data_IF_236098381500
#
_entry.id   IF_236098381500
#
_cell.length_a   1.000
_cell.length_b   1.000
_cell.length_c   1.000
_cell.angle_alpha   90.00
_cell.angle_beta   90.00
_cell.angle_gamma   90.00
#
_symmetry.space_group_name_H-M   'P 1'
#
loop_
_entity.id
_entity.type
_entity.pdbx_description
1 polymer ?
#
# COMPACT_ATOMS: atom_id res chain seq x y z
N UNK A 1 31.17 -5.45 9.46
CA UNK A 1 30.43 -5.80 10.09
C UNK A 1 29.23 -4.79 10.08
N UNK A 2 27.76 -5.43 9.36
CA UNK A 2 26.98 -4.61 9.39
C UNK A 2 26.23 -4.21 11.02
N UNK A 3 25.75 -3.03 10.96
CA UNK A 3 25.33 -2.66 12.05
C UNK A 3 23.97 -2.91 12.71
N UNK A 4 23.28 -3.64 11.77
CA UNK A 4 21.90 -4.32 12.01
C UNK A 4 21.98 -5.76 11.49
N UNK A 5 22.64 -6.57 11.56
CA UNK A 5 22.43 -7.96 11.38
C UNK A 5 22.13 -8.67 12.65
N UNK A 6 22.65 -8.72 13.78
CA UNK A 6 21.97 -8.75 14.68
C UNK A 6 20.99 -8.63 15.19
N UNK A 7 20.22 -8.08 14.38
CA UNK A 7 18.88 -7.44 14.79
C UNK A 7 17.96 -8.08 13.73
N UNK A 8 18.35 -8.04 12.27
CA UNK A 8 17.59 -8.59 11.58
C UNK A 8 17.31 -10.11 10.53
N UNK A 9 18.64 -10.67 11.06
CA UNK A 9 18.96 -11.86 10.48
C UNK A 9 18.89 -12.14 9.38
N UNK A 10 19.35 -11.26 8.29
CA UNK A 10 19.13 -11.06 7.10
C UNK A 10 20.85 -10.94 6.30
N UNK A 11 21.01 -12.18 5.30
CA UNK A 11 22.14 -12.56 4.59
C UNK A 11 22.47 -12.01 3.68
N UNK A 12 23.84 -11.81 3.52
CA UNK A 12 24.52 -10.94 3.16
C UNK A 12 24.56 -10.47 1.87
N UNK A 13 24.04 -11.11 0.78
CA UNK A 13 23.70 -11.41 -0.43
C UNK A 13 22.27 -10.73 -0.88
N UNK A 14 21.64 -10.32 0.16
CA UNK A 14 20.21 -10.33 -0.37
C UNK A 14 19.43 -11.02 -1.40
N UNK A 15 20.31 -12.20 -1.43
CA UNK A 15 19.48 -13.49 -2.28
C UNK A 15 18.05 -13.35 -2.65
N UNK A 16 17.36 -13.64 -3.26
CA UNK A 16 15.49 -14.04 -3.42
C UNK A 16 16.00 -15.83 -3.21
N UNK A 17 17.00 -16.46 -3.71
CA UNK A 17 17.06 -17.72 -3.65
C UNK A 17 18.70 -18.06 -2.26
N UNK A 18 18.31 -18.75 -1.48
CA UNK A 18 18.80 -18.75 -0.67
C UNK A 18 19.25 -20.96 -1.03
N UNK A 19 20.03 -21.79 -0.94
CA UNK A 19 20.77 -22.37 -0.21
C UNK A 19 20.80 -22.82 0.63
N UNK A 20 19.91 -24.38 1.47
CA UNK A 20 19.87 -24.66 2.43
C UNK A 20 21.57 -25.21 2.95
N UNK A 21 21.11 -25.42 3.90
CA UNK A 21 22.84 -25.84 5.19
C UNK A 21 23.22 -27.04 4.55
N UNK A 22 22.63 -28.16 4.03
CA UNK A 22 22.55 -29.26 3.01
C UNK A 22 22.77 -29.26 1.44
N UNK A 23 22.63 -27.79 1.10
CA UNK A 23 23.09 -27.91 -0.74
C UNK A 23 21.79 -28.73 -1.75
N UNK A 24 20.81 -28.97 -0.91
CA UNK A 24 19.35 -29.82 -1.82
C UNK A 24 18.19 -28.79 -1.93
N UNK A 25 18.25 -28.13 -1.51
CA UNK A 25 16.98 -27.03 -1.57
C UNK A 25 17.25 -25.63 -2.02
N UNK A 26 16.65 -24.74 -3.03
CA UNK A 26 16.75 -23.05 -2.78
C UNK A 26 15.29 -22.76 -2.33
N UNK A 27 15.51 -22.20 -1.67
CA UNK A 27 14.17 -21.38 -0.76
C UNK A 27 14.45 -20.11 -1.08
N UNK A 28 13.24 -19.85 -1.30
CA UNK A 28 13.08 -18.29 -1.02
C UNK A 28 12.85 -17.59 -0.15
N UNK A 29 13.82 -16.42 0.07
CA UNK A 29 13.59 -15.81 1.38
C UNK A 29 13.04 -14.64 1.64
N UNK A 30 11.61 -14.58 2.00
CA UNK A 30 10.99 -13.97 2.21
C UNK A 30 10.81 -12.24 2.58
N UNK A 31 12.28 -12.53 3.59
CA UNK A 31 12.73 -11.20 4.58
C UNK A 31 13.64 -9.95 3.62
N UNK A 32 14.17 -11.09 2.39
CA UNK A 32 15.19 -9.87 2.00
C UNK A 32 14.36 -9.09 0.58
N UNK A 33 12.93 -9.23 0.34
CA UNK A 33 12.27 -8.54 -0.37
C UNK A 33 11.53 -7.52 0.28
N UNK A 34 11.01 -7.99 1.68
CA UNK A 34 9.91 -6.61 2.64
C UNK A 34 10.78 -5.03 2.32
N UNK A 35 12.17 -5.01 2.79
CA UNK A 35 12.86 -4.15 2.56
C UNK A 35 12.79 -3.28 1.31
N UNK A 36 13.02 -3.99 -0.14
CA UNK A 36 13.20 -3.07 -0.79
C UNK A 36 12.19 -2.91 -1.45
N UNK A 37 11.12 -3.87 -1.26
CA UNK A 37 9.44 -3.44 -1.29
C UNK A 37 9.20 -1.91 -0.89
N UNK A 38 9.19 -1.43 0.49
CA UNK A 38 8.79 -0.89 1.25
C UNK A 38 8.98 0.43 0.87
N UNK A 39 11.04 0.25 0.49
CA UNK A 39 11.69 1.08 -0.13
C UNK A 39 10.86 2.19 -1.41
N UNK A 40 10.85 1.41 -2.35
CA UNK A 40 10.29 1.13 -3.88
C UNK A 40 8.48 1.54 -3.69
N UNK A 41 7.73 1.27 -2.70
CA UNK A 41 6.58 1.32 -2.57
C UNK A 41 6.36 2.65 -2.05
N UNK A 42 6.87 3.58 -1.15
CA UNK A 42 6.85 4.78 -0.23
C UNK A 42 6.59 6.23 -1.38
N UNK A 43 7.34 5.84 -2.59
CA UNK A 43 7.21 7.17 -3.57
C UNK A 43 5.58 6.88 -3.93
N UNK A 44 4.82 5.88 -4.25
CA UNK A 44 4.04 6.21 -4.90
C UNK A 44 2.58 6.23 -4.08
N UNK A 45 2.93 5.22 -2.98
CA UNK A 45 2.29 5.55 -1.78
C UNK A 45 1.59 6.69 -1.11
N UNK A 46 2.20 7.65 -1.24
CA UNK A 46 2.43 9.03 -1.18
C UNK A 46 1.58 9.70 -1.68
N UNK A 47 1.58 10.00 -2.93
CA UNK A 47 0.29 9.94 -3.75
C UNK A 47 -0.78 9.52 -3.88
N UNK A 48 -0.98 8.37 -4.18
CA UNK A 48 -2.07 7.83 -3.61
C UNK A 48 -2.70 7.89 -2.20
N UNK A 49 -2.45 8.19 -1.47
CA UNK A 49 -2.81 8.98 0.05
C UNK A 49 -3.30 10.57 -0.41
N UNK A 50 -2.31 11.57 -0.47
CA UNK A 50 -2.88 12.29 -1.14
C UNK A 50 -4.27 12.58 -1.97
N UNK A 51 -4.18 11.89 -2.91
CA UNK A 51 -5.21 11.79 -3.79
C UNK A 51 -6.91 11.27 -3.05
N UNK A 52 -6.33 10.19 -2.42
CA UNK A 52 -7.62 9.64 -1.11
C UNK A 52 -7.95 10.57 -0.62
N UNK A 53 -7.20 11.60 0.26
CA UNK A 53 -7.42 12.64 1.66
C UNK A 53 -8.02 13.59 0.27
N UNK A 54 -7.75 14.14 -0.81
CA UNK A 54 -8.13 15.15 -1.59
C UNK A 54 -10.31 14.74 -1.97
N UNK A 55 -10.28 13.48 -2.31
CA UNK A 55 -11.35 13.00 -2.72
C UNK A 55 -12.11 12.61 -1.56
N UNK A 56 -11.28 12.04 -0.39
CA UNK A 56 -12.41 12.79 0.95
C UNK A 56 -12.88 13.70 1.60
N UNK A 57 -11.95 14.56 0.92
CA UNK A 57 -12.39 16.09 1.36
C UNK A 57 -13.75 16.55 0.87
N UNK A 58 -14.00 15.89 -0.70
CA UNK A 58 -14.71 16.32 -1.64
C UNK A 58 -16.27 15.38 -1.22
N UNK A 59 -15.95 14.65 -1.03
CA UNK A 59 -17.09 13.11 -0.35
C UNK A 59 -17.85 14.27 0.72
N UNK A 60 -16.90 14.63 1.52
CA UNK A 60 -17.28 15.18 3.22
C UNK A 60 -18.31 16.32 2.52
N UNK A 61 -17.79 16.70 1.42
CA UNK A 61 -19.04 18.03 1.27
C UNK A 61 -19.85 17.92 0.65
N UNK A 62 -20.79 16.33 0.07
CA UNK A 62 -21.40 15.76 -0.34
C UNK A 62 -23.01 16.23 0.07
N UNK A 63 -24.14 16.51 -0.56
CA UNK A 63 -25.11 16.52 0.18
C UNK A 63 -25.84 15.14 0.84
N UNK A 64 -25.37 13.90 0.65
CA UNK A 64 -25.73 12.77 1.07
C UNK A 64 -25.15 12.12 2.35
N UNK A 65 -23.84 13.18 2.40
CA UNK A 65 -23.38 12.86 3.95
C UNK A 65 -23.91 13.69 4.64
N UNK A 66 -24.21 14.98 4.35
CA UNK A 66 -24.85 16.12 4.95
C UNK A 66 -25.93 15.20 5.96
N UNK A 67 -26.93 14.37 4.62
CA UNK A 67 -28.58 13.58 4.94
C UNK A 67 -28.06 12.49 6.08
N UNK A 68 -26.89 11.78 5.94
CA UNK A 68 -26.22 10.68 6.44
C UNK A 68 -25.74 11.17 8.02
N UNK A 69 -25.17 12.63 8.10
CA UNK A 69 -24.98 13.12 9.39
C UNK A 69 -26.41 13.29 10.29
N UNK A 70 -27.40 13.99 9.84
CA UNK A 70 -28.55 14.10 10.10
C UNK A 70 -30.21 13.17 10.26
N UNK A 71 -30.14 11.77 9.60
CA UNK A 71 -30.19 10.60 10.06
C UNK A 71 -29.21 10.19 11.20
N UNK A 72 -28.51 10.78 12.13
CA UNK A 72 -28.26 10.25 12.98
C UNK A 72 -26.76 9.14 12.51
N UNK A 73 -26.47 8.59 11.66
CA UNK A 73 -25.29 7.86 11.15
C UNK A 73 -23.76 8.20 12.32
N UNK A 74 -23.29 7.46 12.59
CA UNK A 74 -21.70 7.51 13.10
C UNK A 74 -20.84 8.07 12.34
N UNK A 75 -20.04 8.85 12.45
CA UNK A 75 -18.80 9.14 11.36
C UNK A 75 -18.18 7.99 10.94
N UNK A 76 -17.95 7.25 11.85
CA UNK A 76 -17.14 5.71 11.47
C UNK A 76 -18.10 5.23 10.38
N UNK A 77 -19.81 4.92 10.31
CA UNK A 77 -20.45 4.38 9.15
C UNK A 77 -20.52 5.09 8.16
N UNK A 78 -20.15 6.35 8.76
CA UNK A 78 -20.38 7.51 7.09
C UNK A 78 -18.94 7.21 6.48
N UNK A 79 -17.74 7.51 7.19
CA UNK A 79 -16.97 7.32 6.23
C UNK A 79 -16.86 5.64 5.99
N UNK A 80 -16.75 4.91 6.42
CA UNK A 80 -17.13 3.11 6.38
C UNK A 80 -17.90 3.01 4.66
N UNK A 81 -19.19 3.43 4.99
CA UNK A 81 -20.23 3.16 4.03
C UNK A 81 -20.38 3.79 3.23
N UNK A 82 -20.04 5.04 3.26
CA UNK A 82 -20.43 6.40 2.08
C UNK A 82 -19.19 7.10 1.76
N UNK A 83 -18.11 7.48 2.68
CA UNK A 83 -16.88 8.26 1.93
C UNK A 83 -15.86 7.88 1.45
N UNK A 84 -15.29 6.37 2.27
CA UNK A 84 -14.42 5.66 1.34
C UNK A 84 -14.76 5.34 -0.25
N UNK A 85 -15.94 4.31 0.02
CA UNK A 85 -16.66 3.61 -1.23
C UNK A 85 -16.37 4.80 -2.94
N UNK A 86 -16.85 6.08 -2.33
CA UNK A 86 -16.99 7.05 -3.21
C UNK A 86 -15.50 7.79 -3.49
N UNK A 87 -14.95 8.07 -2.65
CA UNK A 87 -13.62 8.90 -2.61
C UNK A 87 -12.66 7.99 -3.47
N UNK A 88 -12.99 6.54 -3.90
CA UNK A 88 -12.10 5.66 -4.32
C UNK A 88 -12.00 5.54 -6.02
N UNK A 89 -12.86 6.32 -6.92
CA UNK A 89 -13.17 6.19 -8.26
C UNK A 89 -11.79 6.92 -8.86
N UNK A 90 -11.22 8.23 -7.84
CA UNK A 90 -9.86 8.42 -8.59
C UNK A 90 -8.82 7.90 -8.55
N UNK A 91 -9.01 7.27 -7.20
CA UNK A 91 -7.38 6.36 -6.68
C UNK A 91 -7.83 4.98 -7.26
N UNK A 92 -8.59 4.16 -7.98
CA UNK A 92 -8.83 2.89 -8.30
C UNK A 92 -8.39 3.09 -10.01
N UNK A 93 -8.38 4.56 -10.74
CA UNK A 93 -7.70 4.96 -11.82
C UNK A 93 -6.28 5.26 -11.79
N UNK A 94 -5.82 6.03 -11.15
CA UNK A 94 -4.86 5.89 -10.61
C UNK A 94 -3.35 5.00 -10.48
N UNK A 95 -3.98 4.26 -9.65
CA UNK A 95 -3.81 2.65 -9.69
C UNK A 95 -3.60 1.80 -10.89
N UNK A 96 -4.28 2.27 -11.42
CA UNK A 96 -4.50 1.14 -12.71
C UNK A 96 -3.68 1.93 -13.55
N UNK A 97 -3.49 2.67 -14.06
CA UNK A 97 -2.14 3.48 -14.62
C UNK A 97 -0.74 3.23 -14.14
N UNK A 98 -0.45 3.01 -13.34
CA UNK A 98 0.73 2.63 -12.28
C UNK A 98 0.86 1.01 -12.34
N UNK A 99 0.06 0.59 -11.97
CA UNK A 99 -0.50 -1.05 -12.40
C UNK A 99 -0.06 -1.62 -14.18
N UNK A 100 -0.22 -0.61 -14.55
CA UNK A 100 -0.48 -0.88 -16.44
C UNK A 100 1.41 -0.74 -16.79
N UNK A 101 2.02 0.40 -15.93
CA UNK A 101 3.06 0.91 -16.29
C UNK A 101 4.51 -0.42 -16.11
N UNK A 102 3.99 -1.16 -14.66
CA UNK A 102 5.26 -1.46 -14.08
C UNK A 102 4.93 -2.78 -15.15
N UNK A 103 3.82 -3.47 -15.77
CA UNK A 103 3.54 -4.55 -16.32
C UNK A 103 4.68 -4.18 -17.90
N UNK A 104 4.36 -2.64 -18.11
CA UNK A 104 5.27 -2.77 -19.58
C UNK A 104 6.50 -2.23 -18.93
N UNK A 105 7.36 -2.31 -18.34
CA UNK A 105 8.58 -2.73 -17.38
C UNK A 105 9.27 -1.67 -16.81
N UNK A 106 8.12 -0.66 -16.30
CA UNK A 106 9.17 0.50 -15.53
C UNK A 106 9.04 -0.09 -14.39
#
# INVERSE_FOLDING_TARGET
>A
GFVLHEYTNLEMTGSLYELDDFGEAMHIKWKNLVLPAVVLGIRPLAVVIQLMRNSLLEVFNQDYIRTARAKGLSEFQIIKKHAIKNAMNPVVTAISGWFASMLAGA
#
